data_IF_590313774401
#
_entry.id   IF_590313774401
#
_cell.length_a   1.000
_cell.length_b   1.000
_cell.length_c   1.000
_cell.angle_alpha   90.00
_cell.angle_beta   90.00
_cell.angle_gamma   90.00
#
_symmetry.space_group_name_H-M   'P 1'
#
loop_
_entity.id
_entity.type
_entity.pdbx_description
1 polymer ?
#
# COMPACT_ATOMS: atom_id res chain seq x y z
N UNK A 1 4.43 -12.19 -12.76
CA UNK A 1 5.78 -10.94 -13.92
C UNK A 1 4.43 -9.96 -14.33
N UNK A 2 5.07 -9.01 -14.33
CA UNK A 2 4.12 -7.33 -14.74
C UNK A 2 3.52 -7.04 -15.94
N UNK A 3 2.43 -6.95 -15.91
CA UNK A 3 2.19 -6.56 -17.52
C UNK A 3 2.74 -5.43 -17.88
N UNK A 4 3.81 -5.25 -19.18
CA UNK A 4 3.92 -3.87 -19.51
C UNK A 4 3.70 -2.76 -19.79
N UNK A 5 2.27 -3.26 -20.58
CA UNK A 5 1.13 -2.13 -20.54
C UNK A 5 0.91 -1.09 -19.14
N UNK A 6 0.67 -2.17 -18.41
CA UNK A 6 -0.06 -1.69 -16.86
C UNK A 6 1.40 -0.79 -16.37
N UNK A 7 2.60 -1.48 -16.44
CA UNK A 7 3.88 -1.00 -15.61
C UNK A 7 4.06 0.61 -16.71
N UNK A 8 4.14 0.64 -18.54
CA UNK A 8 3.92 1.84 -18.54
C UNK A 8 2.96 2.89 -18.46
N UNK A 9 1.82 2.44 -18.08
CA UNK A 9 0.29 3.12 -18.15
C UNK A 9 0.36 4.23 -16.39
N UNK A 10 1.50 3.27 -15.81
CA UNK A 10 1.82 3.49 -13.95
C UNK A 10 2.63 4.39 -14.09
N UNK A 11 3.36 4.58 -14.66
CA UNK A 11 4.77 5.08 -15.02
C UNK A 11 4.36 6.53 -15.84
N UNK A 12 3.45 6.23 -16.50
CA UNK A 12 2.92 7.86 -17.29
C UNK A 12 2.64 8.74 -16.71
N UNK A 13 2.13 8.49 -14.94
CA UNK A 13 1.38 9.36 -13.74
C UNK A 13 -0.13 9.33 -13.87
N UNK A 14 -0.51 9.95 -12.97
CA UNK A 14 -1.84 10.06 -12.42
C UNK A 14 -3.13 9.94 -13.39
N UNK A 15 -3.04 10.81 -14.33
CA UNK A 15 -3.89 11.06 -15.33
C UNK A 15 -4.13 9.82 -16.24
N UNK A 16 -2.33 9.89 -16.66
CA UNK A 16 -2.82 8.79 -17.78
C UNK A 16 -3.25 7.23 -16.65
N UNK A 17 -3.04 6.89 -15.77
CA UNK A 17 -3.54 5.54 -15.26
C UNK A 17 -4.94 5.73 -14.92
N UNK A 18 -5.46 6.74 -14.32
CA UNK A 18 -6.90 7.51 -14.07
C UNK A 18 -7.84 7.37 -15.33
N UNK A 19 -7.37 7.70 -16.44
CA UNK A 19 -7.81 7.51 -17.73
C UNK A 19 -7.60 6.23 -18.41
N UNK A 20 -6.89 5.21 -18.12
CA UNK A 20 -7.32 4.19 -18.38
C UNK A 20 -7.59 3.13 -17.89
N UNK A 21 -7.58 3.44 -16.27
CA UNK A 21 -8.75 2.77 -15.53
C UNK A 21 -10.48 3.18 -15.92
N UNK A 22 -10.99 3.94 -16.24
CA UNK A 22 -12.45 4.71 -16.39
C UNK A 22 -13.08 4.00 -17.90
N UNK A 23 -12.09 3.67 -18.70
CA UNK A 23 -11.70 3.22 -19.86
C UNK A 23 -11.64 0.74 -19.73
N UNK A 24 -10.97 0.78 -18.52
CA UNK A 24 -10.82 -0.42 -18.05
C UNK A 24 -11.28 -0.96 -16.71
N UNK A 25 -12.56 -0.90 -16.31
CA UNK A 25 -12.77 -0.58 -15.17
C UNK A 25 -12.84 -2.42 -14.17
N UNK A 26 -12.91 -3.30 -14.98
CA UNK A 26 -12.98 -4.50 -14.96
C UNK A 26 -11.58 -5.19 -14.95
N UNK A 27 -10.46 -4.62 -15.66
CA UNK A 27 -9.24 -5.30 -15.76
C UNK A 27 -8.53 -5.26 -14.28
N UNK A 28 -7.97 -6.07 -13.99
CA UNK A 28 -7.10 -6.33 -12.84
C UNK A 28 -5.70 -5.44 -13.17
N UNK A 29 -5.13 -4.62 -12.52
CA UNK A 29 -3.80 -3.96 -13.17
C UNK A 29 -3.04 -4.83 -12.46
N UNK A 30 -2.15 -5.83 -13.57
CA UNK A 30 -0.90 -6.23 -13.34
C UNK A 30 0.40 -5.88 -12.79
N UNK A 31 1.19 -5.93 -11.79
CA UNK A 31 1.77 -5.00 -11.54
C UNK A 31 3.15 -5.48 -10.71
N UNK A 32 2.94 -7.04 -10.50
CA UNK A 32 3.73 -7.71 -10.17
C UNK A 32 5.23 -7.89 -10.57
N UNK A 33 6.00 -7.24 -8.94
CA UNK A 33 7.82 -7.37 -9.47
C UNK A 33 7.69 -6.07 -10.40
N UNK A 34 6.93 -5.55 -10.36
CA UNK A 34 7.08 -3.70 -11.20
C UNK A 34 8.21 -3.16 -10.69
N UNK A 35 9.25 -2.48 -11.12
CA UNK A 35 9.86 -1.30 -11.12
C UNK A 35 9.15 -0.19 -10.89
N UNK A 36 8.36 0.48 -9.77
CA UNK A 36 7.87 1.85 -10.11
C UNK A 36 8.17 2.70 -8.76
N UNK A 37 9.77 2.62 -8.47
CA UNK A 37 10.17 3.30 -7.72
C UNK A 37 9.97 5.01 -7.88
N UNK A 38 9.99 5.73 -6.79
CA UNK A 38 10.01 7.43 -7.30
C UNK A 38 8.71 7.67 -7.84
N UNK A 39 7.69 6.68 -8.68
CA UNK A 39 6.73 7.03 -9.22
C UNK A 39 5.29 7.70 -8.74
N UNK A 40 4.64 8.81 -9.51
CA UNK A 40 3.60 9.48 -9.00
C UNK A 40 2.59 8.62 -9.14
N UNK A 41 1.45 8.83 -8.46
CA UNK A 41 0.12 7.68 -7.89
C UNK A 41 -0.87 8.47 -7.09
N UNK A 42 -0.36 9.46 -7.12
CA UNK A 42 -1.13 10.74 -5.62
C UNK A 42 -2.69 10.71 -6.40
N UNK A 43 -3.52 10.36 -5.58
CA UNK A 43 -4.95 10.37 -6.04
C UNK A 43 -5.42 9.41 -6.77
N UNK A 44 -4.77 8.57 -7.32
CA UNK A 44 -5.07 7.24 -8.43
C UNK A 44 -5.88 6.28 -7.62
N UNK A 45 -6.91 5.89 -9.26
CA UNK A 45 -7.46 4.85 -8.32
C UNK A 45 -7.06 2.81 -9.12
N UNK A 46 -6.31 2.48 -7.95
CA UNK A 46 -5.71 1.18 -8.14
C UNK A 46 -6.31 0.00 -7.12
N UNK A 47 -7.53 -0.05 -7.14
CA UNK A 47 -8.00 -1.06 -6.15
C UNK A 47 -8.04 -2.49 -7.00
N UNK A 48 -7.57 -3.30 -6.05
CA UNK A 48 -7.54 -4.50 -6.30
C UNK A 48 -6.01 -4.80 -7.39
N UNK A 49 -5.65 -4.22 -7.10
CA UNK A 49 -4.27 -3.72 -8.17
C UNK A 49 -3.32 -5.41 -7.43
N UNK A 50 -2.57 -6.12 -8.56
CA UNK A 50 -1.31 -6.81 -8.24
C UNK A 50 -0.92 -5.60 -8.19
N UNK A 51 0.30 -6.00 -7.50
CA UNK A 51 1.46 -5.21 -6.83
C UNK A 51 2.31 -5.84 -6.10
N UNK A 52 2.61 -7.26 -6.35
CA UNK A 52 2.95 -8.52 -5.13
C UNK A 52 4.57 -8.61 -5.70
N UNK A 53 5.29 -8.17 -4.56
CA UNK A 53 6.88 -7.68 -4.93
C UNK A 53 7.03 -7.02 -5.63
N UNK A 54 6.51 -6.24 -5.55
CA UNK A 54 7.14 -4.84 -6.71
C UNK A 54 7.93 -3.67 -5.97
N UNK A 55 8.78 -2.67 -6.65
CA UNK A 55 9.64 -1.98 -6.03
C UNK A 55 8.84 -0.64 -5.89
N UNK A 56 8.50 -0.24 -4.86
CA UNK A 56 7.38 1.31 -4.94
C UNK A 56 8.49 2.35 -3.55
N UNK A 57 9.64 1.98 -3.74
CA UNK A 57 10.32 2.91 -3.06
C UNK A 57 10.40 4.34 -3.28
N UNK A 58 9.79 5.20 -2.41
CA UNK A 58 9.78 7.09 -2.77
C UNK A 58 8.69 6.97 -3.31
N UNK A 59 8.31 6.14 -4.26
CA UNK A 59 6.53 6.29 -4.41
C UNK A 59 5.93 7.08 -3.96
N UNK A 60 4.94 8.04 -4.70
CA UNK A 60 3.90 9.06 -3.87
C UNK A 60 2.69 8.27 -3.92
N UNK A 61 1.89 8.11 -3.37
CA UNK A 61 0.61 7.13 -3.13
C UNK A 61 -0.36 8.16 -2.21
N UNK A 62 0.01 9.04 -1.97
CA UNK A 62 -1.10 9.82 -1.30
C UNK A 62 -2.23 10.13 -1.69
N UNK A 63 -3.11 9.80 -0.89
CA UNK A 63 -4.79 9.64 -1.49
C UNK A 63 -5.33 8.88 -2.66
N UNK A 64 -4.40 7.79 -2.87
CA UNK A 64 -5.03 6.71 -3.92
C UNK A 64 -5.55 5.95 -3.40
N UNK A 65 -6.16 5.12 -4.01
CA UNK A 65 -7.35 4.37 -3.47
C UNK A 65 -6.96 2.70 -4.05
N UNK A 66 -5.82 2.07 -3.10
CA UNK A 66 -5.65 0.59 -3.24
C UNK A 66 -6.22 -0.23 -2.23
N UNK A 67 -7.87 0.04 -1.95
CA UNK A 67 -8.82 -1.15 -1.24
C UNK A 67 -8.29 -2.84 -2.30
N UNK A 68 -8.05 -3.36 -1.60
CA UNK A 68 -7.95 -5.09 -1.88
C UNK A 68 -6.60 -5.20 -2.78
N UNK A 69 -5.44 -4.29 -2.71
CA UNK A 69 -4.55 -4.54 -3.49
C UNK A 69 -3.68 -5.62 -3.18
N UNK A 70 -2.96 -6.56 -3.57
CA UNK A 70 -1.63 -7.20 -3.35
C UNK A 70 -0.32 -6.60 -3.37
N UNK A 71 0.10 -6.38 -2.03
CA UNK A 71 1.17 -5.54 -1.94
C UNK A 71 2.30 -6.84 -0.85
N UNK A 72 2.20 -7.92 -0.90
CA UNK A 72 3.03 -8.71 -0.70
C UNK A 72 4.17 -8.85 -0.72
N UNK A 73 4.98 -8.63 0.06
CA UNK A 73 6.63 -9.00 -0.42
C UNK A 73 6.86 -7.72 -1.52
N UNK A 74 6.17 -6.64 -1.31
CA UNK A 74 6.71 -5.04 -1.99
C UNK A 74 7.66 -4.38 -0.73
N UNK A 75 8.40 -4.03 -1.78
CA UNK A 75 9.59 -2.64 -1.23
C UNK A 75 8.60 -1.32 -1.32
N UNK A 76 8.44 -0.50 0.14
CA UNK A 76 7.26 0.51 -0.05
C UNK A 76 8.33 1.78 0.79
N UNK A 77 9.60 1.19 1.00
CA UNK A 77 10.68 2.23 1.58
C UNK A 77 10.27 3.40 1.23
N UNK A 78 10.26 4.75 1.84
CA UNK A 78 10.29 5.75 2.05
C UNK A 78 9.07 6.45 0.99
N UNK A 79 8.07 5.26 0.83
CA UNK A 79 6.93 5.75 0.08
C UNK A 79 5.78 6.96 0.74
N UNK A 80 5.17 7.32 -0.06
CA UNK A 80 3.95 8.48 0.81
C UNK A 80 2.71 8.03 -0.05
N UNK A 81 2.16 7.42 1.55
CA UNK A 81 0.60 6.59 1.40
C UNK A 81 -0.22 8.09 2.08
N UNK A 82 -0.26 8.65 2.77
CA UNK A 82 -0.91 9.68 3.29
C UNK A 82 -2.44 9.96 2.95
N UNK A 83 -3.43 9.36 3.55
CA UNK A 83 -4.64 9.62 3.51
C UNK A 83 -5.13 8.58 2.74
N UNK A 84 -4.36 7.57 2.24
CA UNK A 84 -4.60 6.58 1.18
C UNK A 84 -6.06 5.45 1.57
N UNK A 85 -6.64 4.99 0.54
CA UNK A 85 -7.41 3.78 1.25
C UNK A 85 -6.90 2.90 1.12
N UNK A 86 -6.90 1.76 1.77
CA UNK A 86 -6.25 0.76 2.03
C UNK A 86 -6.90 -0.32 2.33
N UNK A 87 -7.94 -0.35 2.50
CA UNK A 87 -8.52 -1.47 3.43
C UNK A 87 -8.45 -2.93 2.40
N UNK A 88 -8.42 -3.61 3.57
CA UNK A 88 -8.19 -5.20 2.97
C UNK A 88 -7.00 -5.36 2.03
N UNK A 89 -6.18 -4.24 2.17
CA UNK A 89 -4.74 -4.47 1.29
C UNK A 89 -3.86 -5.81 2.12
N UNK A 90 -3.09 -6.34 1.35
CA UNK A 90 -2.39 -7.36 1.92
C UNK A 90 -1.14 -6.64 1.82
N UNK A 91 -0.37 -6.81 2.72
CA UNK A 91 1.11 -6.23 2.74
C UNK A 91 1.77 -7.52 3.42
N UNK A 92 1.53 -8.90 3.63
CA UNK A 92 2.18 -9.68 4.17
C UNK A 92 3.88 -9.72 3.73
N UNK A 93 4.48 -9.99 5.27
CA UNK A 93 6.31 -9.99 4.31
C UNK A 93 6.84 -8.92 3.43
N UNK A 94 5.93 -7.50 3.28
CA UNK A 94 6.12 -6.06 2.83
C UNK A 94 7.87 -5.23 3.81
N UNK A 95 8.46 -5.09 2.75
CA UNK A 95 9.28 -3.56 3.61
C UNK A 95 8.63 -2.19 3.93
N UNK A 96 7.90 -1.96 4.75
CA UNK A 96 7.42 -0.48 4.90
C UNK A 96 8.34 0.10 6.12
N UNK A 97 9.39 0.95 5.33
CA UNK A 97 10.32 1.11 6.10
C UNK A 97 10.58 2.56 5.45
N UNK A 98 10.91 4.05 6.68
CA UNK A 98 10.37 5.43 6.67
C UNK A 98 9.01 5.91 5.68
N UNK A 99 8.08 5.09 5.89
CA UNK A 99 6.59 5.51 5.18
C UNK A 99 6.06 6.25 5.74
N UNK A 100 5.36 7.18 4.94
CA UNK A 100 4.33 7.86 5.72
C UNK A 100 2.75 7.38 5.79
N UNK A 101 1.88 6.91 6.44
CA UNK A 101 0.68 6.22 6.61
C UNK A 101 -0.54 7.37 7.36
N UNK A 102 -0.17 8.60 7.50
CA UNK A 102 -0.94 9.37 8.47
C UNK A 102 -1.95 9.26 7.24
N UNK A 103 -3.11 9.09 8.72
CA UNK A 103 -4.90 8.67 7.86
C UNK A 103 -4.86 8.00 6.69
N UNK A 104 -4.08 7.15 7.20
CA UNK A 104 -4.55 5.41 5.99
C UNK A 104 -5.96 4.92 6.47
N UNK A 105 -6.53 4.40 5.93
CA UNK A 105 -7.77 3.37 5.94
C UNK A 105 -6.65 2.20 5.87
N UNK A 106 -6.33 0.88 6.89
CA UNK A 106 -6.16 -0.19 6.56
C UNK A 106 -7.46 -0.99 7.04
N UNK A 107 -8.16 -0.68 7.36
CA UNK A 107 -9.31 -1.79 8.00
C UNK A 107 -9.53 -3.19 7.16
N UNK A 108 -9.16 -4.14 8.12
CA UNK A 108 -8.98 -5.68 7.81
C UNK A 108 -7.86 -5.80 6.47
N UNK A 109 -6.69 -5.30 6.68
CA UNK A 109 -5.89 -5.72 6.36
C UNK A 109 -4.99 -6.92 6.77
N UNK A 110 -4.00 -7.46 5.94
CA UNK A 110 -2.85 -8.74 6.50
C UNK A 110 -1.67 -7.57 6.41
N UNK A 111 -1.55 -7.76 7.71
CA UNK A 111 0.29 -6.79 7.42
C UNK A 111 1.58 -8.37 8.39
N UNK A 112 0.92 -9.43 8.20
CA UNK A 112 1.46 -10.39 8.68
C UNK A 112 3.16 -10.42 8.09
N UNK A 113 3.72 -10.98 9.32
CA UNK A 113 5.33 -10.78 8.84
C UNK A 113 5.45 -9.35 8.41
N UNK A 114 5.14 -8.13 8.47
CA UNK A 114 5.65 -6.97 7.36
C UNK A 114 6.71 -6.07 8.68
N UNK A 115 7.38 -5.88 7.67
CA UNK A 115 8.66 -4.98 8.78
C UNK A 115 8.17 -2.93 8.61
N UNK A 116 7.25 -2.70 9.17
CA UNK A 116 6.68 -1.33 9.39
C UNK A 116 8.09 -0.34 10.36
N UNK A 117 8.76 -0.52 10.35
CA UNK A 117 9.49 0.33 10.85
C UNK A 117 10.10 1.88 11.27
N UNK A 118 10.22 2.87 12.05
CA UNK A 118 10.49 4.26 11.44
C UNK A 118 9.22 4.99 10.53
N UNK A 119 8.12 4.13 10.56
CA UNK A 119 6.43 4.90 10.34
C UNK A 119 5.76 5.86 10.96
N UNK A 120 5.37 6.71 9.92
CA UNK A 120 4.13 7.71 10.46
C UNK A 120 2.96 6.87 10.22
N UNK A 121 2.58 6.56 11.24
CA UNK A 121 1.31 5.78 11.42
C UNK A 121 0.01 6.19 12.10
N UNK A 122 0.35 7.91 12.40
CA UNK A 122 -0.73 8.71 13.41
C UNK A 122 -2.20 8.81 12.67
N UNK A 123 -3.49 8.15 13.52
CA UNK A 123 -4.71 7.83 13.18
C UNK A 123 -4.86 6.71 11.79
N UNK A 124 -4.37 6.08 11.86
CA UNK A 124 -4.21 4.96 10.94
C UNK A 124 -5.73 3.98 11.42
N UNK A 125 -6.29 3.75 10.34
CA UNK A 125 -7.23 2.90 10.98
C UNK A 125 -6.93 1.12 10.82
N UNK A 126 -6.67 0.72 11.66
CA UNK A 126 -6.23 -1.07 11.65
C UNK A 126 -7.51 -2.17 12.41
N UNK A 127 -9.07 -1.45 12.18
CA UNK A 127 -10.33 -2.16 12.53
C UNK A 127 -9.92 -3.87 12.17
N UNK A 128 -9.72 -4.88 12.64
CA UNK A 128 -10.20 -6.03 12.26
C UNK A 128 -8.97 -6.51 11.42
N UNK A 129 -7.45 -5.54 11.65
CA UNK A 129 -6.23 -5.89 10.66
C UNK A 129 -5.94 -7.24 11.25
N UNK A 130 -4.73 -7.90 10.53
CA UNK A 130 -4.04 -8.69 11.44
C UNK A 130 -2.60 -8.44 11.22
N UNK A 131 -1.84 -7.90 12.39
CA UNK A 131 -1.08 -7.75 12.33
C UNK A 131 0.53 -8.41 13.41
N UNK A 132 0.07 -9.99 12.93
CA UNK A 132 0.57 -11.13 13.47
C UNK A 132 2.29 -11.15 13.18
N UNK A 133 3.25 -10.94 14.02
CA UNK A 133 4.46 -11.05 13.45
C UNK A 133 5.16 -9.63 12.92
N UNK A 134 4.26 -8.83 12.48
CA UNK A 134 4.58 -7.46 12.07
C UNK A 134 5.29 -6.53 13.15
N UNK A 135 6.70 -5.85 12.65
CA UNK A 135 7.30 -5.03 13.42
C UNK A 135 7.56 -3.41 13.08
N UNK A 136 6.43 -2.95 14.10
CA UNK A 136 6.42 -1.62 14.07
C UNK A 136 7.16 -0.69 14.78
N UNK A 137 8.57 -1.25 15.41
CA UNK A 137 9.84 -0.69 15.74
C UNK A 137 9.97 0.89 15.53
N UNK A 138 9.85 1.88 16.53
CA UNK A 138 10.28 3.43 16.22
C UNK A 138 8.89 3.89 15.11
N UNK A 139 7.52 3.33 14.95
CA UNK A 139 6.66 3.47 14.53
C UNK A 139 5.97 4.51 15.35
N UNK A 140 5.19 6.12 14.75
CA UNK A 140 4.33 6.42 15.90
C UNK A 140 2.79 6.19 15.37
N UNK A 141 2.03 5.57 16.41
CA UNK A 141 0.68 4.92 15.81
C UNK A 141 -0.05 5.88 16.63
N UNK A 142 0.22 7.15 17.23
CA UNK A 142 -0.72 7.74 18.80
C UNK A 142 -2.17 7.96 17.69
N UNK A 143 -3.35 7.44 18.47
CA UNK A 143 -4.39 8.18 17.61
C UNK A 143 -4.92 6.72 16.66
N UNK A 144 -3.78 5.86 16.52
CA UNK A 144 -4.53 4.70 15.55
C UNK A 144 -5.54 3.57 16.22
N UNK A 145 -6.54 3.00 15.69
CA UNK A 145 -7.56 2.32 15.67
C UNK A 145 -7.46 1.08 16.10
N UNK A 146 -6.92 0.46 16.71
CA UNK A 146 -6.69 -1.01 16.98
C UNK A 146 -7.71 -1.77 17.05
N UNK A 147 -8.95 -1.78 17.11
CA UNK A 147 -10.06 -2.57 17.44
C UNK A 147 -10.44 -4.05 16.74
N UNK A 148 -10.25 -5.17 17.61
CA UNK A 148 -10.35 -6.30 16.66
C UNK A 148 -9.41 -6.65 15.83
N UNK A 149 -7.78 -6.53 15.81
CA UNK A 149 -6.95 -6.55 15.50
C UNK A 149 -5.89 -7.23 16.32
N UNK A 150 -5.58 -8.62 15.45
CA UNK A 150 -4.74 -9.47 15.48
C UNK A 150 -3.24 -9.19 15.83
N UNK A 151 -2.56 -8.99 17.18
CA UNK A 151 -1.66 -8.68 17.32
C UNK A 151 -0.26 -9.68 18.15
N UNK A 152 -0.93 -10.84 17.78
CA UNK A 152 -0.08 -12.02 17.86
C UNK A 152 1.43 -11.89 17.94
N UNK A 153 2.35 -11.58 18.44
CA UNK A 153 3.75 -11.28 18.29
C UNK A 153 4.15 -9.84 17.22
N UNK A 154 3.45 -9.11 17.44
CA UNK A 154 3.89 -8.11 17.26
C UNK A 154 4.14 -7.00 17.61
#
# INVERSE_FOLDING_TARGET
MANQEHVKIASSGPDALDNWRENNPDVQLDLEGADLSGVNLAGTKIRGANLKGANLSGARLSRANLAGADLSGADLSEADFGQAGMAGVDLTAATVVNVNLFWTDMKGACLKDAVLTSCRMNRVNLIGADISGANFSQSNMIEADLRNTDMTNA
#
